data_IF_823419347173
#
_entry.id   IF_823419347173
#
_cell.length_a   1.000
_cell.length_b   1.000
_cell.length_c   1.000
_cell.angle_alpha   90.00
_cell.angle_beta   90.00
_cell.angle_gamma   90.00
#
_symmetry.space_group_name_H-M   'P 1'
#
loop_
_entity.id
_entity.type
_entity.pdbx_description
1 polymer ?
#
# COMPACT_ATOMS: atom_id res chain seq x y z
N UNK A 1 15.48 0.07 -12.01
CA UNK A 1 15.23 1.13 -11.63
C UNK A 1 16.50 2.38 -12.40
N UNK A 2 16.24 2.51 -13.97
CA UNK A 2 16.68 3.87 -14.32
C UNK A 2 16.41 5.12 -14.19
N UNK A 3 17.05 5.81 -13.34
CA UNK A 3 16.07 7.65 -13.26
C UNK A 3 17.70 8.20 -13.95
N UNK A 4 16.35 9.11 -14.88
CA UNK A 4 16.64 9.98 -15.54
C UNK A 4 16.12 11.11 -14.90
N UNK A 5 17.06 12.30 -14.59
CA UNK A 5 16.66 13.60 -13.75
C UNK A 5 15.59 14.36 -14.72
N UNK A 6 14.53 15.28 -13.77
CA UNK A 6 14.22 16.45 -14.45
C UNK A 6 13.68 17.31 -13.59
N UNK A 7 14.34 18.65 -13.67
CA UNK A 7 14.39 19.49 -12.60
C UNK A 7 13.34 20.77 -12.79
N UNK A 8 12.46 21.12 -11.88
CA UNK A 8 11.72 22.78 -11.69
C UNK A 8 10.34 22.48 -10.45
N UNK A 9 10.87 23.05 -9.41
CA UNK A 9 10.85 24.35 -8.62
C UNK A 9 9.64 24.11 -7.91
N UNK A 10 9.70 25.37 -6.98
CA UNK A 10 9.34 26.54 -5.82
C UNK A 10 8.68 25.18 -4.66
N UNK A 11 9.40 25.46 -3.66
CA UNK A 11 9.06 25.54 -2.29
C UNK A 11 7.54 26.28 -1.62
N UNK A 12 7.19 25.40 -0.48
CA UNK A 12 6.38 26.14 0.77
C UNK A 12 6.65 25.54 1.66
N UNK A 13 7.13 25.90 2.49
CA UNK A 13 7.18 25.60 4.33
C UNK A 13 5.87 25.27 4.94
N UNK A 14 5.78 24.69 5.39
CA UNK A 14 4.16 25.18 6.48
C UNK A 14 4.66 23.85 7.70
N UNK A 15 5.00 24.22 8.89
CA UNK A 15 5.12 23.61 10.62
C UNK A 15 3.80 23.14 10.90
N UNK A 16 3.04 22.00 11.19
CA UNK A 16 1.87 22.10 11.86
C UNK A 16 1.74 20.44 12.38
N UNK A 17 1.43 20.28 13.99
CA UNK A 17 1.94 19.85 14.87
C UNK A 17 2.18 17.76 15.15
N UNK A 18 2.62 17.57 16.17
CA UNK A 18 2.47 16.29 16.20
C UNK A 18 1.40 15.64 17.33
N UNK A 19 0.97 14.34 16.61
CA UNK A 19 -0.01 13.80 17.79
C UNK A 19 -1.28 13.38 17.78
N UNK A 20 -1.74 12.35 17.26
CA UNK A 20 -2.59 11.23 17.92
C UNK A 20 -1.97 10.34 18.01
N UNK A 21 -1.42 10.14 19.53
CA UNK A 21 -1.28 9.15 19.99
C UNK A 21 -2.64 8.33 20.99
N UNK A 22 -2.62 7.10 20.81
CA UNK A 22 -3.72 6.36 21.05
C UNK A 22 -3.46 5.33 21.81
N UNK A 23 -3.61 4.76 22.99
CA UNK A 23 -2.78 4.18 23.96
C UNK A 23 -2.65 2.59 23.61
N UNK A 24 -1.42 2.03 24.83
CA UNK A 24 -1.34 0.57 25.04
C UNK A 24 -2.46 0.21 25.83
N UNK A 25 -2.90 -0.57 26.14
CA UNK A 25 -3.84 -1.88 27.23
C UNK A 25 -3.02 -2.09 28.19
N UNK A 26 -3.69 -1.09 29.49
CA UNK A 26 -3.44 -1.34 30.80
C UNK A 26 -4.13 -2.11 31.32
N UNK A 27 -3.55 -3.19 32.12
CA UNK A 27 -4.49 -4.16 32.80
C UNK A 27 -5.50 -4.02 33.67
N UNK A 28 -6.32 -4.47 33.58
CA UNK A 28 -7.52 -4.96 34.66
C UNK A 28 -8.03 -3.91 35.43
N UNK A 29 -9.68 -3.67 35.33
CA UNK A 29 -10.59 -3.24 36.04
C UNK A 29 -11.62 -3.27 35.72
N UNK A 30 -12.29 -3.86 36.04
CA UNK A 30 -14.24 -4.04 35.88
C UNK A 30 -14.72 -2.52 35.94
N UNK A 31 -15.26 -2.03 34.67
CA UNK A 31 -16.80 -1.19 34.24
C UNK A 31 -17.06 -0.89 33.58
N UNK A 32 -17.95 -1.36 33.02
CA UNK A 32 -19.06 -1.17 31.85
C UNK A 32 -18.17 0.28 30.50
N UNK A 33 -18.08 -0.19 30.19
CA UNK A 33 -17.54 0.51 28.66
C UNK A 33 -18.15 -0.30 27.26
N UNK A 34 -18.73 0.96 26.67
CA UNK A 34 -19.22 0.65 25.58
C UNK A 34 -18.61 0.08 24.76
N UNK A 35 -19.18 -1.13 23.63
CA UNK A 35 -18.34 -1.55 22.10
C UNK A 35 -17.59 -1.11 21.65
N UNK A 36 -16.09 -0.78 21.63
CA UNK A 36 -15.57 -0.68 20.19
C UNK A 36 -16.51 -0.36 19.01
N UNK A 37 -16.16 0.83 18.49
CA UNK A 37 -17.23 0.96 16.90
C UNK A 37 -16.45 -0.20 16.17
N UNK A 38 -17.77 -0.87 16.18
CA UNK A 38 -17.84 -2.43 15.03
C UNK A 38 -17.29 -1.84 13.30
N UNK A 39 -16.13 -1.94 13.26
CA UNK A 39 -15.26 -1.82 11.98
C UNK A 39 -16.42 -2.34 10.84
N UNK A 40 -16.44 -1.55 10.24
CA UNK A 40 -17.48 -1.94 9.09
C UNK A 40 -16.35 -2.41 8.14
N UNK A 41 -17.02 -4.07 7.91
CA UNK A 41 -15.97 -4.78 6.78
C UNK A 41 -16.67 -4.29 5.67
N UNK A 42 -15.74 -3.19 5.01
CA UNK A 42 -16.17 -2.87 3.48
C UNK A 42 -15.67 -4.17 2.84
N UNK A 43 -16.52 -4.48 1.75
CA UNK A 43 -15.96 -5.42 1.08
C UNK A 43 -15.04 -4.91 -0.21
N UNK A 44 -13.71 -5.35 -0.06
CA UNK A 44 -12.66 -5.19 -1.18
C UNK A 44 -12.11 -6.23 -2.13
N UNK A 45 -11.82 -6.18 -3.15
CA UNK A 45 -10.99 -6.72 -4.20
C UNK A 45 -9.58 -6.61 -4.65
N UNK A 46 -9.25 -7.52 -4.07
CA UNK A 46 -7.46 -7.55 -4.50
C UNK A 46 -7.31 -7.80 -5.78
N UNK A 47 -6.39 -7.47 -6.95
CA UNK A 47 -6.60 -8.02 -8.20
C UNK A 47 -4.96 -7.38 -8.47
N UNK A 48 -4.15 -8.16 -10.09
CA UNK A 48 -3.34 -7.28 -10.63
C UNK A 48 -4.35 -6.96 -11.53
N UNK A 49 -4.23 -5.62 -12.01
CA UNK A 49 -4.96 -4.70 -12.81
C UNK A 49 -4.58 -5.35 -14.39
N UNK A 50 -5.09 -5.43 -15.46
CA UNK A 50 -3.97 -5.19 -16.82
C UNK A 50 -3.36 -4.68 -17.27
N UNK A 51 -2.49 -4.51 -18.22
CA UNK A 51 -1.26 -4.09 -18.37
C UNK A 51 -1.99 -2.63 -19.23
N UNK A 52 -3.36 -2.71 -19.59
CA UNK A 52 -3.84 -1.21 -20.55
C UNK A 52 -4.22 -0.50 -19.30
N UNK A 53 -4.14 -0.61 -18.16
CA UNK A 53 -4.74 0.12 -16.98
C UNK A 53 -3.60 1.38 -16.87
N UNK A 54 -2.30 0.95 -17.31
CA UNK A 54 -1.39 1.94 -17.16
C UNK A 54 -1.52 2.80 -17.70
N UNK A 55 -2.46 2.74 -19.17
CA UNK A 55 -2.45 3.86 -19.59
C UNK A 55 -3.87 4.89 -19.25
N UNK A 56 -4.53 4.41 -18.07
CA UNK A 56 -5.29 5.04 -17.86
C UNK A 56 -4.64 6.20 -16.19
N UNK A 57 -4.77 7.25 -17.03
CA UNK A 57 -3.53 8.66 -15.59
C UNK A 57 -4.86 9.12 -14.62
N UNK A 58 -6.01 8.83 -14.43
CA UNK A 58 -6.86 9.06 -13.30
C UNK A 58 -6.41 7.92 -12.34
N UNK A 59 -6.55 6.88 -12.81
CA UNK A 59 -6.41 5.50 -12.21
C UNK A 59 -4.51 5.86 -11.71
N UNK A 60 -3.83 5.73 -12.24
CA UNK A 60 -2.14 5.98 -12.07
C UNK A 60 -2.37 6.86 -11.50
N UNK A 61 -2.47 8.41 -11.24
CA UNK A 61 -2.65 9.39 -10.39
C UNK A 61 -3.07 8.64 -9.11
N UNK A 62 -4.00 8.61 -9.20
CA UNK A 62 -4.70 7.54 -7.92
C UNK A 62 -3.53 6.63 -6.85
N UNK A 63 -3.14 5.96 -7.84
CA UNK A 63 -2.02 5.34 -6.95
C UNK A 63 -0.50 6.05 -6.36
N UNK A 64 -0.40 6.72 -7.32
CA UNK A 64 0.58 7.31 -7.14
C UNK A 64 0.56 8.64 -5.89
N UNK A 65 -0.58 9.25 -5.67
CA UNK A 65 -0.83 10.13 -4.67
C UNK A 65 -1.12 9.00 -3.37
N UNK A 66 -1.67 7.73 -3.49
CA UNK A 66 -1.73 6.91 -2.22
C UNK A 66 -0.38 6.71 -1.61
N UNK A 67 0.25 6.18 -2.45
CA UNK A 67 1.59 5.79 -2.24
C UNK A 67 2.83 6.70 -1.74
N UNK A 68 2.73 7.87 -2.14
CA UNK A 68 3.69 9.07 -1.87
C UNK A 68 3.03 10.04 -0.34
N UNK A 69 1.30 9.83 -0.42
CA UNK A 69 0.90 10.05 0.64
C UNK A 69 1.52 9.46 2.42
N UNK A 70 1.54 7.99 1.81
CA UNK A 70 1.68 6.84 2.92
C UNK A 70 2.91 6.97 3.09
N UNK A 71 3.86 6.96 2.16
CA UNK A 71 5.22 7.29 2.66
C UNK A 71 6.14 8.29 2.71
N UNK A 72 5.31 9.43 2.54
CA UNK A 72 5.80 10.70 3.97
C UNK A 72 5.39 10.90 5.24
N UNK A 73 4.66 9.92 5.16
CA UNK A 73 4.21 10.10 6.69
C UNK A 73 4.91 8.36 7.72
N UNK A 74 5.33 7.52 6.55
CA UNK A 74 5.92 6.22 6.68
C UNK A 74 7.41 6.57 7.31
N UNK A 75 7.98 7.11 6.35
CA UNK A 75 9.36 7.43 6.38
C UNK A 75 10.07 9.08 6.98
N UNK A 76 9.18 9.40 7.41
CA UNK A 76 9.66 11.03 8.15
C UNK A 76 11.30 10.67 8.57
N UNK A 77 11.87 11.48 8.33
CA UNK A 77 13.17 11.96 8.47
C UNK A 77 14.26 10.68 8.27
N UNK A 78 13.66 9.94 7.26
CA UNK A 78 14.75 8.90 6.22
C UNK A 78 15.30 10.16 5.21
N UNK A 79 14.51 10.69 4.58
CA UNK A 79 14.61 11.17 3.27
C UNK A 79 14.92 12.63 3.15
N UNK A 80 15.98 13.19 2.49
CA UNK A 80 16.00 14.68 2.32
C UNK A 80 14.53 15.28 1.86
N UNK A 81 14.39 16.63 2.16
CA UNK A 81 13.18 17.32 1.76
C UNK A 81 12.86 17.00 0.46
N UNK A 82 11.64 16.92 0.04
CA UNK A 82 11.44 16.66 -1.72
C UNK A 82 11.23 15.35 -2.20
N UNK A 83 11.83 14.68 -1.43
CA UNK A 83 11.90 13.26 -2.03
C UNK A 83 10.47 12.41 -1.89
N UNK A 84 10.03 11.98 -3.54
CA UNK A 84 8.98 11.22 -3.46
C UNK A 84 9.29 9.57 -4.01
N UNK A 85 8.37 9.24 -3.18
CA UNK A 85 8.43 7.60 -3.40
C UNK A 85 8.02 7.00 -4.54
N UNK A 86 7.22 7.02 -5.58
CA UNK A 86 7.29 6.65 -6.44
C UNK A 86 6.46 7.86 -7.82
N UNK A 87 6.69 7.58 -8.89
CA UNK A 87 6.23 9.02 -10.05
C UNK A 87 5.23 8.21 -10.67
N UNK A 88 4.12 8.65 -11.85
CA UNK A 88 3.47 7.86 -12.72
C UNK A 88 4.09 7.26 -13.62
N UNK A 89 5.16 7.51 -14.51
CA UNK A 89 5.86 6.58 -14.97
C UNK A 89 6.39 5.26 -14.11
N UNK A 90 6.45 5.24 -13.18
CA UNK A 90 7.22 4.05 -12.26
C UNK A 90 5.93 3.16 -12.09
N UNK A 91 5.00 3.75 -11.60
CA UNK A 91 3.79 3.55 -11.32
C UNK A 91 3.00 2.18 -12.66
N UNK A 92 3.16 3.25 -13.95
CA UNK A 92 2.42 2.70 -14.97
C UNK A 92 3.50 1.43 -15.09
N UNK A 93 5.11 1.37 -15.41
CA UNK A 93 5.63 0.24 -15.45
C UNK A 93 5.32 -0.83 -14.62
N UNK A 94 5.76 -0.88 -13.37
CA UNK A 94 4.77 -1.84 -12.42
C UNK A 94 3.48 -2.36 -12.74
N UNK A 95 2.34 -1.74 -13.35
CA UNK A 95 1.04 -2.16 -13.82
C UNK A 95 1.05 -2.77 -15.01
N UNK A 96 1.76 -2.25 -16.59
CA UNK A 96 2.90 -2.67 -17.32
C UNK A 96 3.38 -4.72 -16.97
N UNK A 97 4.47 -4.17 -15.86
CA UNK A 97 4.89 -5.86 -15.53
C UNK A 97 3.83 -6.62 -15.09
N UNK A 98 2.58 -6.65 -14.96
CA UNK A 98 2.19 -7.64 -14.12
C UNK A 98 2.47 -7.51 -12.24
N UNK A 99 3.47 -6.52 -12.08
CA UNK A 99 3.85 -6.30 -10.66
C UNK A 99 3.57 -5.36 -9.21
N UNK A 100 2.01 -4.75 -9.68
CA UNK A 100 1.32 -4.10 -9.11
C UNK A 100 0.14 -4.53 -8.64
N UNK A 101 -0.67 -5.60 -7.42
CA UNK A 101 -1.53 -5.49 -7.12
C UNK A 101 -2.79 -4.71 -5.98
N UNK A 102 -3.66 -4.72 -6.47
CA UNK A 102 -4.12 -3.04 -6.45
C UNK A 102 -5.63 -3.78 -5.49
N UNK A 103 -5.55 -3.05 -4.30
CA UNK A 103 -6.66 -2.96 -3.96
C UNK A 103 -7.87 -2.37 -4.00
N UNK A 104 -9.26 -2.70 -4.43
CA UNK A 104 -10.34 -1.92 -4.52
C UNK A 104 -11.10 -1.75 -3.99
N UNK A 105 -11.91 -0.78 -3.62
CA UNK A 105 -13.27 -0.91 -3.00
C UNK A 105 -14.25 -1.39 -3.76
N UNK A 106 -15.13 -2.53 -3.34
CA UNK A 106 -16.27 -2.87 -3.85
C UNK A 106 -17.42 -2.78 -2.99
N UNK A 107 -18.11 -1.31 -3.60
CA UNK A 107 -19.00 -0.83 -3.08
C UNK A 107 -20.19 -1.94 -3.05
N UNK A 108 -20.06 -2.31 -1.68
CA UNK A 108 -21.25 -3.27 -0.52
C UNK A 108 -22.43 -2.71 -0.84
N UNK A 109 -23.21 -2.69 -1.66
CA UNK A 109 -25.60 -2.77 -1.25
C UNK A 109 -25.11 -1.45 -0.96
N UNK A 110 -25.47 -0.09 -1.74
CA UNK A 110 -25.88 1.12 -1.07
C UNK A 110 -27.02 0.53 -0.49
N UNK A 111 -27.41 0.11 0.86
CA UNK A 111 -28.76 0.40 1.83
C UNK A 111 -29.65 1.52 0.55
N UNK A 112 -29.93 1.19 -0.09
CA UNK A 112 -31.46 1.85 -0.72
C UNK A 112 -32.56 2.13 0.46
N UNK A 113 -32.48 2.57 1.42
CA UNK A 113 -33.81 2.90 2.29
C UNK A 113 -34.38 3.94 1.63
N UNK A 114 -34.96 3.46 0.37
CA UNK A 114 -36.60 3.78 -0.31
C UNK A 114 -37.47 3.52 0.66
N UNK A 115 -38.01 4.41 1.48
CA UNK A 115 -39.11 4.50 2.09
C UNK A 115 -40.25 5.11 0.90
N UNK A 116 -40.86 3.61 0.68
CA UNK A 116 -41.73 3.88 -0.60
C UNK A 116 -42.76 4.65 0.14
N UNK A 117 -42.83 5.95 -0.57
CA UNK A 117 -44.19 6.93 -0.48
C UNK A 117 -45.22 6.71 -2.08
N UNK A 118 -45.71 5.62 -2.36
CA UNK A 118 -47.51 5.84 -2.92
C UNK A 118 -47.22 7.35 -3.31
N UNK A 119 -47.87 7.51 -4.44
CA UNK A 119 -48.58 8.12 -5.16
C UNK A 119 -48.72 8.32 -6.73
N UNK A 120 -50.04 7.31 -7.08
CA UNK A 120 -50.46 7.04 -8.32
C UNK A 120 -50.51 8.67 -9.52
N UNK A 121 -49.61 8.20 -10.69
CA UNK A 121 -50.68 8.62 -11.99
C UNK A 121 -49.42 9.06 -13.13
N UNK A 122 -50.12 8.04 -14.12
CA UNK A 122 -50.20 8.04 -15.79
C UNK A 122 -49.15 8.45 -17.03
N UNK A 123 -48.64 7.74 -17.50
CA UNK A 123 -48.50 8.07 -18.97
C UNK A 123 -47.56 9.27 -19.66
N UNK A 124 -46.49 8.77 -19.92
CA UNK A 124 -45.89 9.41 -21.37
C UNK A 124 -44.58 7.75 -22.13
N UNK A 125 -44.92 7.95 -23.28
CA UNK A 125 -43.94 7.11 -23.82
C UNK A 125 -42.85 7.73 -24.75
N UNK A 126 -42.15 7.75 -23.88
CA UNK A 126 -40.56 8.22 -24.46
C UNK A 126 -39.13 7.59 -24.48
N UNK A 127 -38.49 7.32 -25.41
CA UNK A 127 -37.24 6.60 -26.16
C UNK A 127 -36.37 6.35 -25.25
N UNK A 128 -35.87 5.00 -24.53
CA UNK A 128 -35.01 4.39 -23.78
C UNK A 128 -33.62 4.40 -24.61
N UNK A 129 -33.22 5.51 -25.00
CA UNK A 129 -31.30 5.28 -25.07
C UNK A 129 -30.92 5.42 -24.24
N UNK A 130 -30.62 3.82 -22.97
CA UNK A 130 -30.02 3.93 -22.23
C UNK A 130 -28.50 3.97 -22.88
N UNK A 131 -28.36 5.71 -22.93
CA UNK A 131 -26.46 5.94 -21.81
C UNK A 131 -26.09 4.60 -20.98
N UNK A 132 -25.70 3.42 -21.45
CA UNK A 132 -24.71 2.70 -20.67
C UNK A 132 -23.73 4.11 -20.03
N UNK A 133 -23.74 4.04 -19.08
CA UNK A 133 -23.28 5.00 -17.64
C UNK A 133 -22.41 4.25 -17.59
N UNK A 134 -20.69 4.39 -17.75
CA UNK A 134 -20.13 3.57 -17.40
C UNK A 134 -20.25 2.93 -15.78
N UNK A 135 -20.26 1.88 -15.74
CA UNK A 135 -19.93 1.58 -14.02
C UNK A 135 -19.29 2.10 -13.97
N UNK A 136 -19.32 3.08 -12.59
CA UNK A 136 -18.09 3.40 -11.92
C UNK A 136 -17.20 2.34 -11.93
N UNK A 137 -15.95 2.74 -12.33
CA UNK A 137 -14.35 2.06 -12.21
C UNK A 137 -14.76 1.93 -10.60
N UNK A 138 -13.96 0.54 -10.35
CA UNK A 138 -14.01 0.52 -8.45
C UNK A 138 -12.95 1.07 -8.66
N UNK A 139 -12.59 1.96 -7.53
CA UNK A 139 -11.78 3.17 -6.94
C UNK A 139 -10.51 2.45 -6.66
N UNK A 140 -9.28 2.90 -6.81
CA UNK A 140 -8.44 1.87 -6.39
C UNK A 140 -7.98 2.15 -4.62
N UNK A 141 -7.74 2.01 -3.57
CA UNK A 141 -7.71 2.44 -1.93
C UNK A 141 -6.43 1.89 -1.12
N UNK A 142 -5.60 0.97 -2.34
CA UNK A 142 -4.15 0.86 -1.51
C UNK A 142 -3.63 -0.02 -3.22
N UNK A 143 -2.60 -0.34 -2.63
CA UNK A 143 -1.60 -1.36 -3.26
C UNK A 143 -0.13 -1.94 -2.99
N UNK A 144 0.22 -3.03 -3.53
CA UNK A 144 1.62 -3.41 -3.00
C UNK A 144 2.24 -4.00 -4.74
N UNK A 145 3.76 -3.76 -4.37
CA UNK A 145 4.47 -4.24 -5.44
C UNK A 145 5.04 -5.62 -5.49
N UNK A 146 5.23 -6.62 -6.04
CA UNK A 146 5.35 -7.78 -6.12
C UNK A 146 6.09 -8.72 -6.96
N UNK A 147 7.43 -9.42 -7.07
CA UNK A 147 8.23 -9.03 -7.82
C UNK A 147 8.99 -10.52 -7.68
N UNK A 148 9.54 -10.83 -8.47
CA UNK A 148 10.26 -12.13 -8.71
C UNK A 148 12.09 -11.88 -8.09
N UNK A 149 12.91 -11.39 -7.29
CA UNK A 149 13.81 -11.94 -6.97
C UNK A 149 15.11 -12.36 -8.20
N UNK A 150 15.84 -11.69 -8.92
CA UNK A 150 16.70 -12.40 -9.71
C UNK A 150 17.55 -13.65 -8.45
N UNK A 151 17.93 -14.42 -9.12
CA UNK A 151 19.09 -15.48 -8.68
C UNK A 151 20.75 -15.10 -8.11
N UNK A 152 20.66 -14.42 -6.75
CA UNK A 152 21.79 -14.18 -6.77
C UNK A 152 23.25 -14.69 -6.89
N UNK A 153 24.85 -14.17 -7.19
CA UNK A 153 25.59 -15.19 -7.40
C UNK A 153 26.00 -16.29 -6.63
N UNK A 154 25.63 -16.08 -4.97
CA UNK A 154 25.33 -17.47 -4.37
C UNK A 154 24.31 -17.99 -4.48
N UNK A 155 24.22 -19.45 -5.38
CA UNK A 155 23.63 -20.64 -5.69
C UNK A 155 21.83 -20.75 -4.87
N UNK A 156 21.18 -19.52 -4.39
CA UNK A 156 20.41 -19.49 -3.35
C UNK A 156 19.28 -20.06 -4.36
N UNK A 157 17.67 -20.29 -3.77
CA UNK A 157 16.42 -20.52 -3.91
C UNK A 157 16.42 -19.39 -4.71
N UNK A 158 15.44 -18.93 -5.84
CA UNK A 158 14.24 -18.30 -6.04
C UNK A 158 13.54 -17.33 -4.83
N UNK A 159 13.45 -15.95 -4.53
CA UNK A 159 12.69 -15.73 -3.97
C UNK A 159 11.52 -14.89 -4.46
N UNK A 160 10.06 -14.61 -3.77
CA UNK A 160 9.47 -13.72 -4.41
C UNK A 160 9.70 -12.22 -3.35
N UNK A 161 9.77 -11.01 -3.84
CA UNK A 161 9.75 -10.27 -2.78
C UNK A 161 8.41 -9.43 -3.03
N UNK A 162 8.02 -8.55 -1.87
CA UNK A 162 6.54 -7.36 -2.22
C UNK A 162 7.34 -6.19 -1.29
N UNK A 163 6.82 -5.04 -1.52
CA UNK A 163 6.98 -4.40 -1.35
C UNK A 163 6.70 -3.36 -1.50
N UNK A 164 6.43 -1.52 -1.30
CA UNK A 164 5.72 -0.67 -1.63
C UNK A 164 3.95 -0.68 -1.35
N UNK A 165 3.94 -1.81 0.01
CA UNK A 165 2.70 -1.81 0.49
C UNK A 165 1.97 -0.32 0.84
N UNK A 166 1.25 0.12 0.08
CA UNK A 166 0.37 1.64 0.47
C UNK A 166 -1.25 1.66 0.78
N UNK A 167 -1.82 2.10 1.63
CA UNK A 167 -3.01 1.72 1.91
C UNK A 167 -3.50 3.41 1.70
N UNK A 168 -4.59 3.80 1.10
CA UNK A 168 -5.18 5.09 1.43
C UNK A 168 -5.92 4.55 3.06
N UNK A 169 -5.51 5.67 3.65
CA UNK A 169 -5.72 6.10 5.52
C UNK A 169 -7.18 5.71 5.74
N UNK A 170 -8.25 6.07 4.62
CA UNK A 170 -9.55 5.94 5.47
C UNK A 170 -10.02 3.99 5.55
N UNK A 171 -9.08 3.56 4.36
CA UNK A 171 -9.38 2.45 4.81
C UNK A 171 -7.89 1.23 5.29
N UNK A 172 -7.84 1.97 6.83
CA UNK A 172 -6.76 1.01 7.45
C UNK A 172 -7.69 0.48 8.70
N UNK A 173 -6.84 -0.41 9.01
CA UNK A 173 -7.66 -0.84 10.72
C UNK A 173 -8.47 -1.77 10.35
N UNK A 174 -8.76 -2.31 8.96
CA UNK A 174 -9.49 -3.31 8.91
C UNK A 174 -9.16 -4.44 8.59
N UNK A 175 -7.94 -4.92 8.42
CA UNK A 175 -7.65 -5.71 7.92
C UNK A 175 -6.95 -5.91 7.04
N UNK A 176 -7.16 -5.29 5.81
CA UNK A 176 -6.95 -5.01 4.41
C UNK A 176 -5.91 -5.32 4.37
N UNK A 177 -4.61 -4.64 4.79
CA UNK A 177 -3.05 -4.53 5.02
C UNK A 177 -2.09 -6.15 4.97
N UNK A 178 -3.63 -6.94 6.27
CA UNK A 178 -2.66 -8.77 5.94
C UNK A 178 -3.29 -9.07 4.50
N UNK A 179 -4.37 -8.57 4.36
CA UNK A 179 -4.78 -9.68 3.52
C UNK A 179 -4.51 -9.22 1.67
N UNK A 180 -3.64 -7.85 1.86
CA UNK A 180 -2.68 -7.72 1.33
C UNK A 180 -1.20 -8.64 0.49
N UNK A 181 -0.32 -8.43 1.87
CA UNK A 181 0.22 -9.52 2.23
C UNK A 181 0.30 -11.08 1.75
N UNK A 182 -1.07 -11.34 2.46
CA UNK A 182 -1.53 -13.19 1.75
C UNK A 182 -1.41 -12.83 0.61
N UNK A 183 -1.99 -12.19 -0.23
CA UNK A 183 -2.17 -11.89 -1.64
C UNK A 183 -1.27 -12.08 -2.32
N UNK A 184 0.09 -11.12 -1.36
CA UNK A 184 1.40 -11.40 -2.50
C UNK A 184 1.96 -12.65 -1.62
N UNK A 185 1.87 -13.22 -0.74
CA UNK A 185 2.22 -14.74 -0.36
C UNK A 185 1.83 -15.78 -1.57
N UNK A 186 0.58 -15.96 -1.80
CA UNK A 186 -0.41 -16.31 -2.78
C UNK A 186 -0.13 -16.44 -4.40
N UNK A 187 0.23 -15.06 -4.78
CA UNK A 187 0.69 -14.80 -5.89
C UNK A 187 2.44 -15.46 -5.98
N UNK A 188 3.18 -15.78 -5.18
CA UNK A 188 4.74 -16.00 -4.58
C UNK A 188 4.24 -17.67 -5.17
N UNK A 189 3.45 -18.15 -4.00
CA UNK A 189 3.27 -19.94 -4.06
C UNK A 189 2.82 -19.93 -5.56
N UNK A 190 1.82 -19.27 -6.07
CA UNK A 190 0.88 -19.73 -7.57
C UNK A 190 2.60 -19.86 -8.70
N UNK A 191 3.41 -19.08 -8.93
CA UNK A 191 4.73 -18.96 -9.13
C UNK A 191 6.03 -19.88 -8.70
N UNK A 192 5.36 -20.66 -7.61
CA UNK A 192 6.54 -21.78 -7.58
C UNK A 192 8.09 -21.01 -6.80
N UNK A 193 7.09 -20.15 -6.01
CA UNK A 193 8.54 -19.27 -4.88
C UNK A 193 8.21 -19.73 -3.65
N UNK A 194 8.94 -20.90 -2.74
CA UNK A 194 8.90 -21.13 -1.33
C UNK A 194 9.51 -19.75 -0.18
N UNK A 195 9.79 -19.15 -1.16
CA UNK A 195 10.16 -18.08 -0.55
C UNK A 195 9.63 -16.40 -0.58
N UNK A 196 9.32 -15.71 -0.12
CA UNK A 196 9.26 -14.37 -0.04
C UNK A 196 9.81 -13.76 1.16
N UNK A 197 10.47 -12.77 0.85
CA UNK A 197 11.48 -11.24 1.04
C UNK A 197 10.50 -10.23 1.08
N UNK A 198 10.77 -9.30 2.34
CA UNK A 198 10.24 -8.05 2.62
C UNK A 198 11.67 -6.91 3.07
N UNK A 199 11.80 -5.88 3.20
CA UNK A 199 13.16 -4.49 3.27
C UNK A 199 12.65 -3.53 4.42
N UNK A 200 13.22 -3.50 4.94
CA UNK A 200 13.37 -2.23 5.53
C UNK A 200 13.82 -1.65 5.68
N UNK A 201 13.95 0.05 5.70
CA UNK A 201 15.00 0.50 5.94
C UNK A 201 14.76 1.34 7.43
N UNK A 202 15.43 1.42 8.06
CA UNK A 202 15.56 1.88 9.31
C UNK A 202 16.91 3.48 9.85
N UNK A 203 15.91 4.51 10.15
CA UNK A 203 17.32 5.32 10.77
C UNK A 203 17.66 4.54 11.50
N UNK A 204 19.24 5.28 12.05
CA UNK A 204 19.85 4.73 13.35
C UNK A 204 20.41 6.34 14.18
N UNK A 205 19.84 7.13 13.28
CA UNK A 205 19.79 8.75 14.59
C UNK A 205 18.89 8.70 15.60
N UNK A 206 17.96 7.85 15.56
CA UNK A 206 16.61 8.28 16.10
C UNK A 206 15.93 6.99 15.96
N UNK A 207 14.89 6.59 17.08
CA UNK A 207 13.95 5.68 17.07
C UNK A 207 12.88 5.99 16.16
N UNK A 208 12.60 4.89 15.10
CA UNK A 208 11.39 5.34 14.10
C UNK A 208 10.27 4.23 14.83
N UNK A 209 9.40 5.17 15.69
CA UNK A 209 8.13 4.43 16.17
C UNK A 209 7.42 3.90 15.43
N UNK A 210 7.34 4.13 13.93
CA UNK A 210 6.19 3.55 13.24
C UNK A 210 6.73 2.20 11.97
N UNK A 211 8.54 2.44 12.03
CA UNK A 211 9.07 1.01 11.61
C UNK A 211 9.10 0.17 12.63
N UNK A 212 9.35 0.01 13.92
CA UNK A 212 8.92 -0.70 15.02
C UNK A 212 7.98 -1.13 15.81
N UNK A 213 7.04 -0.15 15.17
CA UNK A 213 5.53 -1.74 14.77
C UNK A 213 5.61 -2.08 13.71
N UNK A 214 6.05 -1.61 12.52
CA UNK A 214 5.90 -2.14 11.78
C UNK A 214 6.57 -3.42 11.51
N UNK A 215 7.40 -3.69 12.00
CA UNK A 215 8.17 -5.28 11.78
C UNK A 215 8.02 -5.82 13.26
N UNK A 216 7.16 -5.63 14.35
CA UNK A 216 6.61 -6.66 15.16
C UNK A 216 5.72 -6.92 14.33
N UNK A 217 5.08 -6.43 13.63
CA UNK A 217 3.01 -6.51 12.97
C UNK A 217 3.94 -7.98 11.22
N UNK A 218 5.03 -7.41 11.28
CA UNK A 218 5.66 -8.76 9.90
C UNK A 218 5.90 -9.80 10.83
N UNK A 219 6.71 -9.79 11.88
CA UNK A 219 7.27 -10.88 13.15
C UNK A 219 6.34 -11.64 13.24
N UNK A 220 4.48 -10.73 13.65
CA UNK A 220 3.78 -11.97 13.80
C UNK A 220 2.64 -12.47 12.65
N UNK A 221 3.10 -12.08 11.37
CA UNK A 221 2.84 -12.77 10.28
C UNK A 221 4.00 -13.82 9.83
N UNK A 222 5.01 -13.78 10.61
CA UNK A 222 6.27 -15.15 10.16
C UNK A 222 7.47 -14.46 9.38
N UNK A 223 7.48 -13.45 9.55
CA UNK A 223 8.71 -12.45 8.73
C UNK A 223 9.87 -12.75 10.09
N UNK A 224 11.02 -13.37 9.34
CA UNK A 224 11.79 -13.13 10.65
C UNK A 224 13.12 -12.18 9.72
N UNK A 225 13.78 -11.64 10.39
CA UNK A 225 15.08 -10.91 9.78
C UNK A 225 16.50 -11.51 9.80
N UNK A 226 16.73 -11.56 8.73
CA UNK A 226 17.78 -12.82 7.69
C UNK A 226 19.05 -12.22 7.47
N UNK A 227 19.42 -10.79 7.00
CA UNK A 227 20.68 -10.26 7.01
C UNK A 227 19.95 -8.76 7.33
N UNK A 228 21.22 -7.99 7.45
CA UNK A 228 20.96 -6.64 6.93
C UNK A 228 22.37 -6.81 5.33
N UNK A 229 21.54 -5.97 4.99
CA UNK A 229 22.11 -5.12 3.44
C UNK A 229 22.78 -4.16 3.27
N UNK A 230 23.31 -3.98 2.37
CA UNK A 230 23.96 -2.81 1.94
C UNK A 230 23.16 -1.45 1.28
N UNK A 231 21.95 -0.64 1.65
CA UNK A 231 21.60 0.25 0.88
C UNK A 231 21.50 0.82 -0.27
N UNK A 232 23.47 1.01 -0.16
CA UNK A 232 23.90 2.28 -1.30
C UNK A 232 24.74 0.96 -2.74
N UNK A 233 24.27 -0.26 -2.12
CA UNK A 233 24.96 -1.07 -3.17
C UNK A 233 23.38 -1.32 -3.79
N UNK A 234 22.68 -2.05 -3.33
CA UNK A 234 21.62 -2.29 -3.82
C UNK A 234 20.23 -0.89 -4.58
N UNK A 235 20.70 0.32 -3.88
CA UNK A 235 20.07 1.40 -4.24
C UNK A 235 21.14 2.74 -4.72
N UNK A 236 22.01 2.72 -5.24
CA UNK A 236 22.90 3.79 -5.27
C UNK A 236 22.45 5.14 -5.46
N UNK A 237 21.49 5.41 -6.87
CA UNK A 237 21.03 6.24 -7.07
C UNK A 237 20.01 7.05 -5.61
N UNK A 238 19.40 6.10 -4.83
CA UNK A 238 18.73 6.51 -3.22
C UNK A 238 19.39 7.15 -2.65
N UNK A 239 20.84 6.04 -1.90
CA UNK A 239 21.54 6.35 -1.23
C UNK A 239 22.07 7.63 -0.95
N UNK A 240 22.42 8.77 -2.20
CA UNK A 240 22.84 10.19 -1.32
C UNK A 240 21.53 11.14 -0.85
N UNK A 241 20.88 10.59 -1.20
CA UNK A 241 18.83 11.13 -1.03
C UNK A 241 18.43 10.85 0.34
N UNK A 242 19.50 10.32 1.19
CA UNK A 242 19.01 9.91 2.50
C UNK A 242 19.45 11.30 3.58
N UNK A 243 18.55 11.54 4.69
CA UNK A 243 19.20 12.33 5.94
C UNK A 243 20.16 12.12 6.41
N UNK A 244 20.35 10.79 6.81
CA UNK A 244 21.37 10.34 7.68
C UNK A 244 21.33 8.55 7.98
N UNK A 245 22.11 8.32 8.30
CA UNK A 245 22.67 6.70 8.37
C UNK A 245 21.04 6.13 8.91
N UNK A 246 21.24 5.01 7.79
CA UNK A 246 20.23 4.06 7.89
C UNK A 246 20.82 2.56 7.49
N UNK A 247 20.25 1.67 9.13
CA UNK A 247 19.87 -0.13 8.49
C UNK A 247 19.61 -0.42 7.29
N UNK A 248 19.81 -1.10 6.24
CA UNK A 248 18.82 -2.01 5.57
C UNK A 248 18.37 -3.12 5.65
N UNK A 249 17.20 -3.73 6.37
CA UNK A 249 17.29 -4.77 7.25
C UNK A 249 16.27 -6.00 5.98
N UNK A 250 16.83 -6.89 6.06
CA UNK A 250 15.91 -8.02 4.92
C UNK A 250 15.66 -9.11 5.96
N UNK A 251 13.97 -9.21 5.66
CA UNK A 251 13.09 -9.97 6.15
C UNK A 251 12.46 -10.81 5.03
N UNK A 252 12.28 -12.28 5.71
CA UNK A 252 11.90 -13.57 4.66
C UNK A 252 10.73 -14.34 5.44
N UNK A 253 10.34 -14.76 4.91
CA UNK A 253 9.47 -16.16 5.54
C UNK A 253 8.87 -17.13 4.27
N UNK A 254 9.06 -18.36 4.90
CA UNK A 254 8.93 -19.54 3.91
C UNK A 254 7.38 -19.67 3.58
N UNK A 255 7.15 -19.68 2.40
CA UNK A 255 5.47 -20.77 2.31
C UNK A 255 5.92 -21.48 2.61
N UNK A 256 5.38 -22.33 4.09
CA UNK A 256 4.94 -23.93 4.12
C UNK A 256 2.94 -23.54 2.98
#
# INVERSE_FOLDING_TARGET
MACRENPGDVIASTTVPASTLTPAPATRGDDGVAPAPACSTEDYKIEIPPPAAADDAPFVDRLVRIVNEVYLEAEVGIWRDGFQRTSAAEVAEMIRAGELAVAYLVNGNSRSSSISNKSDTNDDKDSNMARSQPQPQPQPIGCVCIKKLPVGEDAGEEKGEFGMLALDAAHRGGGLGRAMVRFAEDRCRGRGLATVQLELLFPTAFEHAFKARLQRWYARMGYAEVRLGSFADDFPCLAPLLAGPCEYRIFEKRLV
#
